data_IF_855314607221
#
_entry.id   IF_855314607221
#
_cell.length_a   1.000
_cell.length_b   1.000
_cell.length_c   1.000
_cell.angle_alpha   90.00
_cell.angle_beta   90.00
_cell.angle_gamma   90.00
#
_symmetry.space_group_name_H-M   'P 1'
#
loop_
_entity.id
_entity.type
_entity.pdbx_description
1 polymer ?
#
# COMPACT_ATOMS: atom_id res chain seq x y z
N UNK A 1 -60.47 -27.33 22.24
CA UNK A 1 -59.58 -27.16 22.64
C UNK A 1 -58.22 -27.56 22.51
N UNK A 2 -57.86 -27.06 21.18
CA UNK A 2 -56.61 -27.25 20.59
C UNK A 2 -55.57 -26.24 20.69
N UNK A 3 -54.23 -27.03 21.91
CA UNK A 3 -52.92 -25.93 21.72
C UNK A 3 -52.14 -26.53 20.80
N UNK A 4 -51.49 -25.45 19.73
CA UNK A 4 -50.62 -25.53 19.59
C UNK A 4 -49.20 -25.01 19.78
N UNK A 5 -48.05 -26.07 19.84
CA UNK A 5 -46.86 -26.23 20.20
C UNK A 5 -45.89 -25.23 19.25
N UNK A 6 -45.63 -24.09 19.25
CA UNK A 6 -44.47 -23.09 18.48
C UNK A 6 -43.07 -23.93 19.01
N UNK A 7 -42.67 -24.84 18.22
CA UNK A 7 -40.93 -25.00 18.11
C UNK A 7 -40.55 -23.73 17.44
N UNK A 8 -39.74 -22.87 18.88
CA UNK A 8 -38.68 -22.11 18.27
C UNK A 8 -37.36 -22.80 17.91
N UNK A 9 -36.71 -22.64 16.55
CA UNK A 9 -35.87 -22.87 16.23
C UNK A 9 -34.87 -22.33 16.63
N UNK A 10 -33.99 -22.21 17.94
CA UNK A 10 -32.70 -21.36 18.10
C UNK A 10 -31.48 -21.65 17.24
N UNK A 11 -31.30 -20.79 16.33
CA UNK A 11 -30.29 -20.74 15.21
C UNK A 11 -28.61 -20.60 15.93
N UNK A 12 -28.30 -21.89 16.18
CA UNK A 12 -26.65 -21.92 16.45
C UNK A 12 -25.58 -21.29 15.77
N UNK A 13 -25.16 -20.38 15.89
CA UNK A 13 -24.42 -19.49 15.11
C UNK A 13 -23.16 -19.85 15.29
N UNK A 14 -22.57 -20.41 14.52
CA UNK A 14 -21.51 -21.09 14.79
C UNK A 14 -20.06 -19.80 14.29
N UNK A 15 -19.87 -19.43 15.06
CA UNK A 15 -18.96 -18.49 15.37
C UNK A 15 -17.46 -19.63 14.95
N UNK A 16 -16.97 -19.85 13.68
CA UNK A 16 -15.18 -20.28 13.19
C UNK A 16 -14.56 -19.08 14.04
N UNK A 17 -14.18 -19.50 15.09
CA UNK A 17 -13.16 -18.61 15.90
C UNK A 17 -12.06 -19.43 15.14
N UNK A 18 -11.46 -18.58 13.65
CA UNK A 18 -9.81 -18.76 13.45
C UNK A 18 -9.09 -18.27 14.37
N UNK A 19 -7.97 -18.99 14.67
CA UNK A 19 -7.09 -19.12 15.49
C UNK A 19 -5.80 -18.14 15.10
N UNK A 20 -6.46 -17.11 15.18
CA UNK A 20 -5.63 -15.82 14.64
C UNK A 20 -4.32 -15.99 16.21
N UNK A 21 -3.16 -15.51 15.74
CA UNK A 21 -2.77 -15.52 17.24
C UNK A 21 -2.65 -13.93 17.53
N UNK A 22 -3.58 -13.77 18.48
CA UNK A 22 -3.98 -11.88 18.39
C UNK A 22 -3.22 -11.47 19.26
N UNK A 23 -1.63 -11.24 19.16
CA UNK A 23 -0.46 -10.87 19.51
C UNK A 23 -1.22 -9.19 19.98
N UNK A 24 -0.94 -8.62 20.89
CA UNK A 24 -1.28 -7.15 21.14
C UNK A 24 -0.53 -6.53 21.14
N UNK A 25 0.86 -6.94 21.11
CA UNK A 25 2.08 -6.03 20.87
C UNK A 25 2.91 -7.12 19.92
N UNK A 26 3.38 -6.08 18.70
CA UNK A 26 4.04 -7.09 17.92
C UNK A 26 5.19 -7.31 18.40
N UNK A 27 6.16 -7.98 17.25
CA UNK A 27 7.97 -7.94 17.49
C UNK A 27 8.45 -6.86 17.12
N UNK A 28 7.77 -6.02 16.26
CA UNK A 28 8.42 -4.40 16.34
C UNK A 28 7.79 -3.40 16.99
N UNK A 29 7.47 -3.80 17.73
CA UNK A 29 6.59 -2.92 19.03
C UNK A 29 5.76 -2.49 19.17
N UNK A 30 4.77 -2.66 17.67
CA UNK A 30 3.57 -2.08 17.33
C UNK A 30 2.15 -3.06 18.61
N UNK A 31 1.40 -1.77 18.86
CA UNK A 31 0.80 -2.73 19.75
C UNK A 31 -0.88 -2.59 18.76
N UNK A 32 -1.38 -3.57 18.69
CA UNK A 32 -2.72 -3.55 17.73
C UNK A 32 -3.59 -2.38 18.12
N UNK A 33 -3.89 -2.74 19.70
CA UNK A 33 -4.83 -1.42 19.93
C UNK A 33 -4.83 -0.15 19.52
N UNK A 34 -3.46 0.45 19.14
CA UNK A 34 -3.35 1.54 18.46
C UNK A 34 -3.57 1.92 16.91
N UNK A 35 -4.05 0.48 16.44
CA UNK A 35 -5.04 0.75 15.07
C UNK A 35 -6.28 0.39 15.34
N UNK A 36 -6.72 0.41 16.22
CA UNK A 36 -8.28 -0.19 16.26
C UNK A 36 -8.69 1.61 16.42
N UNK A 37 -10.06 1.80 15.57
CA UNK A 37 -10.75 3.01 15.75
C UNK A 37 -11.81 2.31 14.76
N UNK A 38 -12.58 3.09 14.86
CA UNK A 38 -14.07 3.40 13.97
C UNK A 38 -13.90 5.09 13.13
N UNK A 39 -13.88 4.16 11.92
CA UNK A 39 -14.34 5.71 11.17
C UNK A 39 -15.28 6.02 10.06
N UNK A 40 -16.15 6.74 10.37
CA UNK A 40 -17.17 6.52 9.54
C UNK A 40 -18.03 5.09 8.93
N UNK A 41 -18.66 4.25 10.35
CA UNK A 41 -19.03 2.84 10.34
C UNK A 41 -17.88 1.71 10.21
N UNK A 42 -16.98 2.06 9.66
CA UNK A 42 -15.87 1.15 9.64
C UNK A 42 -14.57 0.94 10.65
N UNK A 43 -14.11 -0.59 10.82
CA UNK A 43 -13.34 -0.80 12.01
C UNK A 43 -11.77 -0.56 11.12
N UNK A 44 -10.86 0.11 11.18
CA UNK A 44 -9.35 0.09 11.52
C UNK A 44 -8.80 -1.28 12.39
N UNK A 45 -7.74 -2.26 11.52
CA UNK A 45 -7.20 -3.41 12.56
C UNK A 45 -5.93 -2.99 11.91
N UNK A 46 -4.78 -3.27 12.82
CA UNK A 46 -3.57 -3.89 12.68
C UNK A 46 -3.63 -5.86 12.63
N UNK A 47 -3.05 -6.33 11.50
CA UNK A 47 -2.77 -7.53 11.38
C UNK A 47 -1.31 -8.13 11.10
N UNK A 48 -0.80 -8.98 11.26
CA UNK A 48 0.33 -9.38 11.76
C UNK A 48 0.70 -10.52 10.73
N UNK A 49 2.02 -10.53 9.89
CA UNK A 49 2.48 -11.82 9.69
C UNK A 49 3.37 -12.85 10.35
N UNK A 50 3.50 -13.55 9.81
CA UNK A 50 5.33 -14.27 10.78
C UNK A 50 5.72 -15.31 10.29
N UNK A 51 6.91 -15.54 10.00
CA UNK A 51 7.69 -16.64 9.01
C UNK A 51 8.14 -17.41 10.44
N UNK A 52 8.55 -18.35 9.95
CA UNK A 52 9.58 -19.46 10.67
C UNK A 52 11.51 -18.97 10.22
N UNK A 53 11.72 -18.18 9.46
CA UNK A 53 12.79 -17.24 9.25
C UNK A 53 13.03 -16.05 10.09
N UNK A 54 11.83 -15.79 10.89
CA UNK A 54 11.91 -14.73 12.04
C UNK A 54 11.49 -13.55 11.45
N UNK A 55 10.52 -13.26 9.57
CA UNK A 55 10.33 -11.99 9.24
C UNK A 55 9.20 -11.65 10.04
N UNK A 56 8.71 -10.42 9.95
CA UNK A 56 7.12 -9.94 10.84
C UNK A 56 6.85 -9.27 9.78
N UNK A 57 5.84 -8.96 9.76
CA UNK A 57 4.84 -7.71 8.58
C UNK A 57 3.70 -7.76 8.92
N UNK A 58 3.96 -6.17 9.58
CA UNK A 58 2.14 -5.45 9.79
C UNK A 58 1.87 -4.52 9.08
N UNK A 59 0.28 -5.00 8.84
CA UNK A 59 -0.75 -4.59 8.34
C UNK A 59 -1.69 -4.03 8.34
N UNK A 60 -2.13 -2.59 7.99
CA UNK A 60 -2.92 -2.05 8.37
C UNK A 60 -4.24 -2.34 7.08
N UNK A 61 -5.58 -2.35 7.46
CA UNK A 61 -6.76 -1.97 6.60
C UNK A 61 -6.95 -0.39 6.07
N UNK A 62 -6.21 0.63 6.28
CA UNK A 62 -6.21 1.36 6.52
C UNK A 62 -5.62 1.87 5.31
N UNK A 63 -5.72 1.98 3.95
CA UNK A 63 -5.01 2.29 3.19
C UNK A 63 -4.19 1.66 2.51
N UNK A 64 -4.74 -0.35 3.02
CA UNK A 64 -4.36 -1.30 2.94
C UNK A 64 -2.71 -1.24 2.88
N UNK A 65 -2.20 -1.16 3.58
CA UNK A 65 -0.91 -0.32 4.19
C UNK A 65 0.30 -1.46 4.69
N UNK A 66 1.75 -1.34 4.46
CA UNK A 66 2.11 -2.20 5.35
C UNK A 66 3.06 -0.87 6.24
N UNK A 67 2.71 -1.37 7.71
CA UNK A 67 3.38 -0.36 9.00
C UNK A 67 4.31 -0.86 9.33
N UNK A 68 4.98 -1.74 9.41
CA UNK A 68 6.22 -2.55 9.86
C UNK A 68 6.74 -3.79 8.76
N UNK A 69 7.79 -3.79 8.58
CA UNK A 69 8.84 -5.14 7.81
C UNK A 69 10.03 -5.50 9.01
N UNK A 70 9.63 -6.41 9.86
CA UNK A 70 10.98 -6.64 10.43
C UNK A 70 11.54 -8.01 9.91
N UNK A 71 13.01 -7.52 9.49
CA UNK A 71 13.88 -8.66 8.73
C UNK A 71 14.72 -9.10 9.78
N UNK A 72 15.47 -10.31 9.96
CA UNK A 72 16.47 -10.60 10.65
C UNK A 72 17.80 -10.07 9.18
N UNK A 73 18.64 -9.66 10.42
CA UNK A 73 20.18 -9.54 9.06
C UNK A 73 21.10 -10.84 9.65
N UNK A 74 22.18 -10.71 9.21
CA UNK A 74 23.13 -12.09 8.41
C UNK A 74 23.24 -12.23 9.90
N UNK A 75 23.27 -12.21 11.10
CA UNK A 75 23.66 -12.12 12.55
C UNK A 75 22.47 -12.52 13.53
N UNK A 76 21.21 -12.45 12.48
CA UNK A 76 20.14 -12.92 13.28
C UNK A 76 19.33 -11.66 14.26
N UNK A 77 19.99 -10.74 14.09
CA UNK A 77 19.38 -9.34 14.80
C UNK A 77 17.87 -9.02 13.94
N UNK A 78 16.91 -8.69 14.42
CA UNK A 78 16.01 -8.41 13.38
C UNK A 78 15.79 -6.68 13.25
N UNK A 79 15.56 -6.19 12.82
CA UNK A 79 15.22 -4.64 12.08
C UNK A 79 14.11 -4.05 11.97
N UNK A 80 13.49 -3.36 11.81
CA UNK A 80 12.47 -2.99 10.65
C UNK A 80 13.47 -1.86 9.73
N UNK A 81 13.07 -2.17 8.63
CA UNK A 81 12.77 -1.88 7.33
C UNK A 81 12.34 -0.89 6.41
N UNK A 82 11.06 -0.39 7.10
CA UNK A 82 9.92 0.43 6.75
C UNK A 82 10.07 1.74 7.21
N UNK A 83 9.51 2.97 6.92
CA UNK A 83 9.03 3.80 7.40
C UNK A 83 7.96 4.05 7.64
N UNK A 84 7.71 3.88 8.87
CA UNK A 84 5.78 4.53 9.24
C UNK A 84 5.42 5.00 10.16
N UNK A 85 4.39 4.86 11.44
CA UNK A 85 4.04 5.33 12.24
C UNK A 85 3.47 3.98 13.08
N UNK A 86 3.54 4.71 14.44
CA UNK A 86 3.09 4.08 15.73
C UNK A 86 1.95 3.84 15.90
N UNK A 87 0.69 4.87 15.25
CA UNK A 87 -0.63 4.38 15.15
C UNK A 87 -1.30 4.96 14.08
N UNK A 88 -2.57 4.64 14.31
CA UNK A 88 -3.81 4.74 13.32
C UNK A 88 -3.67 6.44 13.18
N UNK A 89 -4.00 7.00 14.02
CA UNK A 89 -4.67 8.67 13.99
C UNK A 89 -3.49 9.59 13.37
N UNK A 90 -2.19 8.60 13.58
CA UNK A 90 -1.23 9.82 13.07
C UNK A 90 -0.86 9.52 11.43
N UNK A 91 -1.52 8.10 10.98
CA UNK A 91 -1.32 7.90 9.75
C UNK A 91 -2.78 9.08 9.01
N UNK A 92 -3.53 8.91 10.10
CA UNK A 92 -4.91 9.79 9.03
C UNK A 92 -4.61 11.39 9.50
N UNK A 93 -4.04 12.06 10.66
CA UNK A 93 -3.58 13.51 10.45
C UNK A 93 -2.66 13.71 9.64
N UNK A 94 -1.62 12.96 9.43
CA UNK A 94 -0.35 13.22 8.68
C UNK A 94 -0.34 12.84 7.08
N UNK A 95 -0.95 12.00 6.66
CA UNK A 95 -1.53 11.93 5.46
C UNK A 95 -0.05 11.20 4.59
N UNK A 96 0.97 10.72 5.29
CA UNK A 96 1.69 10.50 4.15
C UNK A 96 1.44 9.17 3.82
N UNK A 97 2.01 8.55 2.65
CA UNK A 97 1.85 7.35 1.60
C UNK A 97 2.24 6.21 2.61
N UNK A 98 3.20 6.39 3.37
CA UNK A 98 4.30 5.07 3.96
C UNK A 98 3.49 4.10 3.92
N UNK A 99 3.89 3.22 3.00
CA UNK A 99 3.30 1.58 3.06
C UNK A 99 1.93 1.21 2.42
N UNK A 100 1.35 2.49 2.16
CA UNK A 100 -0.08 2.69 1.26
C UNK A 100 -0.20 1.97 0.07
N UNK A 101 -1.52 1.81 -0.19
CA UNK A 101 -1.70 1.10 -1.63
C UNK A 101 -1.93 2.70 -2.44
N UNK A 102 -1.25 2.81 -3.21
CA UNK A 102 -1.77 4.03 -3.84
C UNK A 102 -2.79 3.38 -5.11
N UNK A 103 -3.82 4.39 -5.80
CA UNK A 103 -4.52 4.08 -6.73
C UNK A 103 -5.66 4.90 -6.56
N UNK A 104 -6.82 5.40 -7.84
CA UNK A 104 -6.58 4.19 -9.33
C UNK A 104 -5.14 4.13 -9.73
N UNK A 105 -4.67 5.70 -9.84
CA UNK A 105 -3.54 5.95 -10.62
C UNK A 105 -2.40 6.68 -9.85
N UNK A 106 -1.42 5.66 -10.07
CA UNK A 106 0.10 6.16 -9.35
C UNK A 106 0.99 7.19 -9.94
N UNK A 107 1.52 8.09 -9.50
CA UNK A 107 1.75 9.28 -9.91
C UNK A 107 1.15 10.37 -10.28
N UNK A 108 1.13 11.09 -11.50
CA UNK A 108 0.35 12.02 -11.75
C UNK A 108 -0.30 12.30 -13.13
N UNK A 109 -0.89 12.40 -13.30
CA UNK A 109 -2.20 13.01 -14.10
C UNK A 109 -2.26 14.13 -14.89
N UNK A 110 -1.75 14.79 -15.97
CA UNK A 110 -1.62 15.96 -16.43
C UNK A 110 -2.64 16.62 -16.70
N UNK A 111 -3.18 17.97 -15.94
CA UNK A 111 -4.32 18.85 -15.77
C UNK A 111 -5.50 17.83 -15.18
N UNK A 112 -5.28 16.71 -14.57
CA UNK A 112 -6.49 16.33 -14.31
C UNK A 112 -7.60 15.76 -14.91
N UNK A 113 -7.08 15.22 -16.49
CA UNK A 113 -7.61 14.72 -17.41
C UNK A 113 -6.72 13.60 -18.25
N UNK A 114 -7.83 12.92 -18.91
CA UNK A 114 -7.65 11.63 -19.79
C UNK A 114 -8.73 11.36 -20.61
N UNK A 115 -7.72 10.47 -22.12
CA UNK A 115 -8.65 10.19 -23.39
C UNK A 115 -9.13 8.97 -22.56
N UNK A 116 -10.26 7.93 -23.18
CA UNK A 116 -10.18 6.90 -22.83
C UNK A 116 -11.53 6.74 -24.25
N UNK A 117 -11.37 5.47 -25.63
CA UNK A 117 -11.95 5.08 -26.11
C UNK A 117 -12.77 6.50 -27.16
N UNK A 118 -11.92 7.81 -27.17
CA UNK A 118 -12.15 8.81 -27.71
C UNK A 118 -13.44 10.08 -26.50
N UNK A 119 -13.52 9.53 -25.19
CA UNK A 119 -13.95 10.47 -24.14
C UNK A 119 -13.02 10.69 -23.34
N UNK A 120 -13.27 12.35 -23.53
CA UNK A 120 -12.11 12.96 -22.41
C UNK A 120 -12.83 12.67 -20.62
N UNK A 121 -12.08 12.27 -19.89
CA UNK A 121 -12.87 12.06 -18.48
C UNK A 121 -12.15 13.17 -17.81
N UNK A 122 -13.20 13.92 -16.74
CA UNK A 122 -12.29 14.92 -16.05
C UNK A 122 -12.67 14.31 -14.77
N UNK A 123 -10.97 14.64 -14.25
CA UNK A 123 -10.43 14.36 -12.68
C UNK A 123 -10.44 15.33 -11.49
N UNK A 124 -10.66 14.78 -10.08
CA UNK A 124 -10.79 16.30 -9.27
C UNK A 124 -9.05 16.41 -9.12
N UNK A 125 -8.40 17.63 -8.97
CA UNK A 125 -7.22 18.02 -9.23
C UNK A 125 -6.58 17.92 -7.18
N UNK A 126 -5.78 17.28 -6.81
CA UNK A 126 -5.43 17.37 -5.63
C UNK A 126 -3.97 17.62 -5.50
N UNK A 127 -3.16 17.91 -6.64
CA UNK A 127 -1.65 18.28 -6.06
C UNK A 127 -1.60 19.69 -6.54
N UNK A 128 -1.94 20.74 -5.69
CA UNK A 128 -2.58 22.02 -5.09
C UNK A 128 -2.70 22.87 -6.46
N UNK A 129 -1.58 23.90 -6.78
CA UNK A 129 -1.82 24.83 -7.84
C UNK A 129 -1.54 24.20 -9.30
N UNK A 130 -0.93 22.96 -9.48
CA UNK A 130 -0.61 22.28 -10.87
C UNK A 130 -1.79 22.32 -11.82
N UNK A 131 -2.65 21.77 -11.05
CA UNK A 131 -4.29 21.50 -11.20
C UNK A 131 -3.75 20.01 -11.54
N UNK A 132 -3.36 18.72 -11.57
CA UNK A 132 -3.11 18.24 -11.63
C UNK A 132 -3.53 16.89 -10.93
N UNK A 133 -4.02 16.22 -10.64
CA UNK A 133 -4.33 14.66 -9.90
C UNK A 133 -3.22 14.10 -9.55
N UNK A 134 -2.73 13.17 -8.61
CA UNK A 134 -1.88 12.60 -7.61
C UNK A 134 -2.27 11.75 -7.26
N UNK A 135 -1.96 10.32 -7.58
CA UNK A 135 -1.70 9.34 -6.81
C UNK A 135 -3.33 8.71 -6.35
N UNK A 136 -3.93 9.17 -7.68
CA UNK A 136 -5.60 9.08 -7.40
C UNK A 136 -6.47 9.49 -6.64
N UNK A 137 -5.69 10.75 -6.22
CA UNK A 137 -7.32 11.85 -5.87
C UNK A 137 -6.66 11.73 -4.04
N UNK A 138 -7.66 12.55 -3.92
CA UNK A 138 -7.63 13.00 -2.20
C UNK A 138 -9.19 12.67 -1.70
N UNK A 139 -9.98 12.11 -0.88
CA UNK A 139 -9.50 10.99 -0.81
C UNK A 139 -9.01 10.19 -1.55
N UNK A 140 -7.92 9.33 -1.84
CA UNK A 140 -7.59 8.08 -2.58
C UNK A 140 -7.45 7.04 -2.14
N UNK A 141 -6.50 6.09 -2.67
CA UNK A 141 -7.04 4.41 -2.43
C UNK A 141 -5.99 4.08 -0.84
N UNK A 142 -5.18 5.13 -0.52
CA UNK A 142 -4.37 5.32 0.89
C UNK A 142 -5.42 5.65 1.88
N UNK A 143 -6.41 6.23 1.67
CA UNK A 143 -7.37 7.05 2.76
C UNK A 143 -8.56 6.37 3.05
N UNK A 144 -8.58 5.48 2.53
CA UNK A 144 -9.75 4.24 2.60
C UNK A 144 -9.57 3.24 3.53
N UNK A 145 -10.08 2.62 4.15
CA UNK A 145 -10.40 1.73 4.77
C UNK A 145 -11.04 0.50 4.07
N UNK A 146 -9.97 -0.59 3.96
CA UNK A 146 -10.45 -1.74 3.01
C UNK A 146 -11.17 -2.92 3.56
N UNK A 147 -11.97 -3.66 2.94
CA UNK A 147 -12.44 -5.18 3.59
C UNK A 147 -11.60 -5.96 4.00
N UNK A 148 -11.60 -6.26 4.89
CA UNK A 148 -10.66 -7.63 5.19
C UNK A 148 -11.77 -8.88 4.69
N UNK A 149 -10.79 -9.46 3.87
CA UNK A 149 -11.87 -11.07 3.67
C UNK A 149 -10.74 -12.18 3.89
N UNK A 150 -9.89 -11.90 4.40
CA UNK A 150 -9.12 -12.73 5.21
C UNK A 150 -8.09 -12.30 5.91
N UNK A 151 -7.29 -12.87 6.95
CA UNK A 151 -6.39 -12.67 8.01
C UNK A 151 -6.31 -13.83 8.46
N UNK A 152 -4.50 -14.57 8.23
CA UNK A 152 -4.27 -15.72 8.72
C UNK A 152 -2.49 -15.53 9.02
N UNK A 153 -2.16 -16.42 9.71
CA UNK A 153 -0.45 -16.18 10.14
C UNK A 153 0.61 -15.82 8.39
N UNK A 154 0.27 -16.24 7.77
CA UNK A 154 0.87 -15.92 6.47
C UNK A 154 -0.15 -14.90 5.53
N UNK A 155 -1.15 -14.47 5.23
CA UNK A 155 -2.17 -14.30 4.52
C UNK A 155 -2.57 -12.80 5.05
N UNK A 156 -3.25 -11.74 3.93
CA UNK A 156 -3.95 -10.97 4.57
C UNK A 156 -4.56 -10.49 3.07
N UNK A 157 -5.94 -10.84 2.88
CA UNK A 157 -6.46 -10.38 1.93
C UNK A 157 -7.29 -9.08 2.18
N UNK A 158 -7.20 -8.12 1.63
CA UNK A 158 -8.00 -6.61 1.56
C UNK A 158 -8.72 -6.63 0.05
N UNK A 159 -10.00 -6.14 0.73
CA UNK A 159 -10.24 -5.58 -1.02
C UNK A 159 -11.12 -4.00 -0.64
N UNK A 160 -11.17 -3.60 -1.92
CA UNK A 160 -12.37 -2.02 -1.85
C UNK A 160 -12.52 -2.07 -3.02
N UNK A 161 -13.84 -1.49 -2.72
CA UNK A 161 -15.34 -1.33 -4.23
C UNK A 161 -14.82 0.83 -4.50
N UNK A 162 -14.25 1.03 -5.51
CA UNK A 162 -14.09 2.17 -6.07
C UNK A 162 -15.21 2.43 -6.88
N UNK A 163 -16.15 3.24 -6.61
CA UNK A 163 -17.17 3.76 -7.35
C UNK A 163 -17.12 3.95 -8.39
N UNK A 164 -17.97 4.35 -9.34
CA UNK A 164 -18.31 4.72 -10.47
C UNK A 164 -18.19 6.70 -10.32
N UNK A 165 -16.79 7.24 -10.98
CA UNK A 165 -16.81 8.49 -10.53
C UNK A 165 -16.22 8.74 -9.16
N UNK A 166 -15.54 8.26 -8.53
CA UNK A 166 -14.83 8.36 -7.86
C UNK A 166 -13.68 9.19 -8.54
N UNK A 167 -13.23 10.26 -7.58
CA UNK A 167 -12.32 11.20 -7.79
C UNK A 167 -12.54 11.68 -9.75
N UNK A 168 -13.34 11.45 -10.19
CA UNK A 168 -13.74 11.64 -11.62
C UNK A 168 -13.44 10.61 -12.23
N UNK A 169 -12.58 8.93 -12.11
CA UNK A 169 -12.57 8.38 -12.78
C UNK A 169 -13.64 7.56 -13.15
N UNK A 170 -14.10 6.62 -14.69
CA UNK A 170 -15.58 6.04 -14.96
C UNK A 170 -15.39 4.28 -14.31
N UNK A 171 -16.22 3.56 -14.32
CA UNK A 171 -16.46 2.32 -13.84
C UNK A 171 -16.51 2.19 -12.05
N UNK A 172 -17.34 1.50 -11.61
CA UNK A 172 -17.05 0.88 -10.55
C UNK A 172 -15.64 -0.32 -10.85
N UNK A 173 -15.01 0.05 -9.93
CA UNK A 173 -13.74 -0.87 -9.91
C UNK A 173 -13.22 -1.33 -8.35
N UNK A 174 -13.63 -2.85 -8.52
CA UNK A 174 -13.42 -3.59 -7.32
C UNK A 174 -11.85 -3.76 -6.85
N UNK A 175 -10.84 -3.84 -6.08
CA UNK A 175 -9.87 -3.98 -6.58
C UNK A 175 -9.91 -4.88 -5.06
N UNK A 176 -9.06 -6.16 -5.08
CA UNK A 176 -8.13 -7.05 -3.91
C UNK A 176 -7.24 -6.95 -4.21
N UNK A 177 -6.09 -6.86 -2.91
CA UNK A 177 -4.98 -6.85 -3.12
C UNK A 177 -4.78 -8.25 -1.27
N UNK A 178 -3.75 -8.99 -2.00
CA UNK A 178 -3.43 -9.84 -1.20
C UNK A 178 -1.70 -9.81 -1.01
N UNK A 179 -1.50 -10.18 0.31
CA UNK A 179 -0.34 -10.12 0.91
C UNK A 179 0.26 -11.38 1.32
N UNK A 180 1.15 -11.59 1.22
CA UNK A 180 1.54 -13.23 1.34
C UNK A 180 2.76 -13.23 1.72
N UNK A 181 3.23 -14.14 2.94
CA UNK A 181 4.40 -13.88 3.12
C UNK A 181 4.94 -15.34 3.10
N UNK A 182 6.26 -15.26 2.68
CA UNK A 182 6.57 -16.60 2.25
C UNK A 182 6.78 -17.78 3.81
N UNK A 183 6.79 -19.43 4.31
CA UNK A 183 6.63 -19.68 5.65
C UNK A 183 8.20 -19.82 5.68
N UNK A 184 8.85 -20.32 4.78
CA UNK A 184 10.50 -20.68 5.00
C UNK A 184 11.39 -19.57 4.03
N UNK A 185 10.63 -19.07 4.12
CA UNK A 185 11.40 -17.71 3.21
C UNK A 185 11.23 -16.08 3.39
N UNK A 186 12.08 -15.27 3.71
CA UNK A 186 12.00 -13.73 3.94
C UNK A 186 11.55 -13.06 2.88
N UNK A 187 10.13 -13.03 2.36
CA UNK A 187 9.69 -12.66 0.70
C UNK A 187 7.92 -12.55 1.46
N UNK A 188 7.95 -10.98 0.96
CA UNK A 188 6.52 -10.74 0.74
C UNK A 188 6.28 -10.35 -0.52
N UNK A 189 4.86 -11.01 -1.03
CA UNK A 189 4.25 -11.17 -1.86
C UNK A 189 3.21 -10.37 -2.23
N UNK A 190 2.70 -9.41 -2.93
CA UNK A 190 1.62 -8.39 -2.84
C UNK A 190 1.42 -8.79 -4.54
N UNK A 191 -0.02 -9.31 -4.23
CA UNK A 191 -0.87 -10.19 -5.54
C UNK A 191 -2.47 -8.20 -5.88
N UNK A 192 -2.07 -8.12 -6.95
CA UNK A 192 -3.04 -6.95 -6.92
C UNK A 192 -4.32 -7.78 -8.45
N UNK A 193 -5.60 -8.12 -7.85
CA UNK A 193 -6.73 -7.93 -8.91
C UNK A 193 -7.53 -7.01 -8.93
N UNK A 194 -8.33 -6.99 -10.08
CA UNK A 194 -8.83 -5.85 -9.79
C UNK A 194 -10.27 -6.21 -11.45
N UNK A 195 -11.38 -5.61 -11.24
CA UNK A 195 -12.25 -6.54 -12.15
C UNK A 195 -12.88 -5.03 -12.36
N UNK A 196 -13.54 -4.63 -13.50
CA UNK A 196 -14.05 -3.07 -13.70
C UNK A 196 -16.08 -3.42 -14.67
N UNK A 197 -16.83 -2.74 -14.22
CA UNK A 197 -18.03 -2.81 -15.18
C UNK A 197 -18.03 -1.71 -16.31
N UNK A 198 -17.15 -0.91 -16.81
CA UNK A 198 -16.61 -0.05 -17.86
C UNK A 198 -15.39 0.17 -17.72
N UNK A 199 -14.80 0.63 -19.23
CA UNK A 199 -13.41 0.76 -18.94
C UNK A 199 -12.71 2.15 -18.43
N UNK A 200 -11.94 2.02 -17.70
CA UNK A 200 -11.08 2.84 -16.95
C UNK A 200 -9.84 2.87 -16.74
N UNK A 201 -8.79 4.30 -16.56
CA UNK A 201 -7.47 3.87 -16.27
C UNK A 201 -6.95 2.99 -14.87
N UNK A 202 -6.11 2.19 -14.84
CA UNK A 202 -5.44 1.27 -13.69
C UNK A 202 -3.78 1.73 -13.67
N UNK A 203 -3.53 1.81 -12.62
CA UNK A 203 -1.74 1.59 -12.00
C UNK A 203 -1.62 1.87 -10.95
N UNK A 204 -1.70 0.67 -10.10
CA UNK A 204 -1.82 0.37 -8.43
C UNK A 204 -0.08 -0.24 -8.17
N UNK A 205 0.01 0.98 -7.45
CA UNK A 205 1.58 0.71 -6.58
C UNK A 205 1.48 0.38 -4.96
N UNK A 206 1.98 -0.23 -4.47
CA UNK A 206 2.64 0.18 -3.27
C UNK A 206 3.74 0.79 -2.88
N UNK A 207 3.73 2.23 -1.94
CA UNK A 207 4.42 2.82 -1.44
C UNK A 207 4.90 3.40 -0.34
N UNK A 208 5.55 2.09 -0.22
CA UNK A 208 6.71 1.83 1.01
C UNK A 208 7.96 2.49 1.04
N UNK A 209 8.33 3.18 1.88
CA UNK A 209 9.89 3.93 1.92
C UNK A 209 10.65 3.02 2.81
N UNK A 210 11.85 2.46 2.13
CA UNK A 210 12.86 1.60 2.86
C UNK A 210 14.05 2.14 3.39
N UNK A 211 14.14 1.95 4.66
CA UNK A 211 15.71 2.16 4.81
C UNK A 211 16.38 0.92 5.69
N UNK A 212 16.84 -0.24 4.48
CA UNK A 212 17.65 -1.28 4.87
C UNK A 212 18.84 -1.77 6.42
N UNK A 213 19.18 -0.47 6.58
CA UNK A 213 19.56 -0.57 7.79
C UNK A 213 19.54 -0.39 8.89
N UNK A 214 17.76 -0.58 8.96
CA UNK A 214 16.83 -0.33 10.34
C UNK A 214 17.32 0.39 11.01
N UNK A 215 17.98 1.58 10.86
CA UNK A 215 18.83 3.02 11.55
C UNK A 215 18.12 3.98 10.80
N UNK A 216 16.86 4.88 11.19
CA UNK A 216 15.89 5.80 10.79
C UNK A 216 16.85 6.84 11.42
N UNK A 217 17.66 6.86 11.96
CA UNK A 217 18.90 8.13 12.32
C UNK A 217 19.08 7.85 11.07
N UNK A 218 19.97 7.23 10.57
CA UNK A 218 20.67 6.96 9.39
C UNK A 218 20.38 7.62 7.53
N UNK A 219 21.03 8.18 7.03
CA UNK A 219 20.74 8.23 5.35
C UNK A 219 20.58 7.19 4.90
N UNK A 220 20.55 6.93 3.69
CA UNK A 220 20.26 5.81 2.87
C UNK A 220 20.82 6.20 1.69
N UNK A 221 21.86 7.02 1.82
CA UNK A 221 23.14 7.48 0.74
C UNK A 221 23.81 6.54 0.22
N UNK A 222 24.65 5.61 1.69
CA UNK A 222 24.99 4.56 1.44
C UNK A 222 24.87 3.34 1.35
N UNK A 223 23.55 2.93 0.77
CA UNK A 223 22.85 2.14 0.66
C UNK A 223 23.50 2.24 -1.21
N UNK A 224 23.22 0.38 -1.41
CA UNK A 224 23.73 0.33 -2.91
C UNK A 224 22.70 -0.21 -3.80
N UNK A 225 22.09 0.47 -4.68
CA UNK A 225 21.26 0.50 -5.42
C UNK A 225 21.51 -0.23 -6.88
N UNK A 226 21.61 -0.73 -7.47
CA UNK A 226 21.39 -1.86 -9.09
C UNK A 226 20.21 -1.87 -9.48
N UNK A 227 20.00 -1.32 -10.57
CA UNK A 227 18.48 -1.30 -11.42
C UNK A 227 19.06 -1.99 -12.84
N UNK A 228 18.51 -2.90 -13.56
CA UNK A 228 18.91 -3.10 -14.73
C UNK A 228 17.62 -2.76 -15.80
N UNK A 229 18.06 -1.41 -16.32
CA UNK A 229 17.00 -0.72 -16.69
C UNK A 229 17.95 0.49 -17.75
N UNK A 230 17.93 0.32 -19.31
CA UNK A 230 18.99 1.12 -20.01
C UNK A 230 18.33 2.16 -20.36
N UNK A 231 16.99 2.17 -20.04
CA UNK A 231 15.90 3.92 -19.90
C UNK A 231 15.25 4.23 -18.91
N UNK A 232 14.97 5.04 -19.04
CA UNK A 232 13.96 6.10 -18.06
C UNK A 232 12.85 6.98 -18.37
N UNK A 233 11.96 7.06 -18.15
CA UNK A 233 10.94 7.89 -18.45
C UNK A 233 11.28 9.27 -17.20
N UNK A 234 11.01 10.44 -18.48
CA UNK A 234 11.99 11.85 -17.76
C UNK A 234 10.71 12.41 -17.42
N UNK A 235 10.85 13.23 -16.36
CA UNK A 235 9.72 13.95 -16.32
C UNK A 235 9.53 15.38 -16.64
N UNK A 236 8.79 16.50 -16.80
CA UNK A 236 8.88 17.88 -16.80
C UNK A 236 8.55 18.52 -15.81
N UNK A 237 9.00 19.80 -15.86
CA UNK A 237 8.85 20.99 -14.99
C UNK A 237 7.88 21.21 -13.66
N UNK A 238 6.72 19.94 -14.05
CA UNK A 238 5.12 19.68 -13.33
C UNK A 238 5.50 18.29 -13.06
N UNK A 239 6.61 17.70 -12.74
CA UNK A 239 6.58 16.37 -12.71
C UNK A 239 5.96 15.21 -13.03
N UNK A 240 5.48 15.44 -14.38
CA UNK A 240 4.39 14.49 -14.99
C UNK A 240 5.90 13.68 -15.80
N UNK A 241 5.12 12.32 -16.43
CA UNK A 241 5.80 11.82 -17.37
C UNK A 241 5.61 12.44 -18.78
N UNK A 242 6.82 12.64 -19.43
CA UNK A 242 7.23 13.33 -21.04
C UNK A 242 6.11 12.06 -22.32
N UNK A 243 6.20 11.00 -21.62
CA UNK A 243 5.94 9.69 -22.58
C UNK A 243 7.22 9.60 -23.34
N UNK A 244 8.18 10.23 -23.43
CA UNK A 244 9.84 9.70 -23.84
C UNK A 244 10.31 8.59 -22.79
N UNK A 245 11.63 8.05 -23.68
CA UNK A 245 12.18 7.05 -23.09
C UNK A 245 13.96 7.24 -23.56
N UNK A 246 14.45 7.78 -22.60
CA UNK A 246 15.71 8.66 -22.81
C UNK A 246 16.94 6.83 -22.06
N UNK A 247 17.83 7.34 -22.60
CA UNK A 247 19.13 6.01 -22.28
C UNK A 247 19.50 6.66 -20.74
N UNK A 248 20.10 5.87 -19.44
CA UNK A 248 20.71 5.95 -17.93
C UNK A 248 21.78 6.23 -18.41
N UNK A 249 22.41 5.85 -19.55
CA UNK A 249 23.86 5.97 -20.08
C UNK A 249 24.60 7.04 -19.86
N UNK A 250 25.53 7.70 -18.71
CA UNK A 250 26.14 9.19 -18.54
C UNK A 250 25.19 10.31 -18.18
N UNK A 251 23.81 9.59 -17.03
CA UNK A 251 23.13 10.72 -16.29
C UNK A 251 23.32 9.76 -14.55
N UNK A 252 23.10 10.91 -13.62
CA UNK A 252 23.04 10.19 -12.57
C UNK A 252 21.72 8.94 -11.98
N UNK A 253 21.05 8.48 -13.02
CA UNK A 253 20.25 7.75 -13.53
C UNK A 253 20.78 6.04 -14.03
N UNK A 254 21.89 6.03 -14.24
CA UNK A 254 22.74 4.87 -14.80
C UNK A 254 23.19 4.27 -13.54
N UNK A 255 22.21 3.26 -12.94
CA UNK A 255 22.52 2.10 -11.98
C UNK A 255 22.74 0.96 -12.29
N UNK A 256 23.25 0.89 -13.72
CA UNK A 256 22.76 -0.85 -14.40
C UNK A 256 24.58 -1.55 -13.63
N UNK A 257 25.22 -0.44 -12.96
CA UNK A 257 26.35 -1.24 -12.11
C UNK A 257 26.15 -0.57 -10.83
N UNK A 258 26.34 -1.63 -9.88
CA UNK A 258 26.03 -1.23 -8.11
C UNK A 258 26.35 0.15 -8.30
N UNK A 259 25.51 1.10 -7.53
CA UNK A 259 26.49 2.14 -7.05
C UNK A 259 25.57 2.72 -5.93
N UNK A 260 26.49 4.11 -4.63
CA UNK A 260 25.61 4.01 -3.98
C UNK A 260 24.54 5.15 -4.23
N UNK A 261 23.08 5.12 -3.63
CA UNK A 261 22.46 5.90 -3.55
C UNK A 261 23.07 7.61 -3.83
N UNK A 262 23.65 8.08 -3.06
CA UNK A 262 24.81 9.21 -2.49
C UNK A 262 25.58 9.62 -3.55
N UNK A 263 26.14 8.56 -4.06
CA UNK A 263 27.19 8.66 -5.01
C UNK A 263 26.22 9.50 -6.54
N UNK A 264 25.16 9.06 -6.99
CA UNK A 264 24.59 9.46 -8.11
C UNK A 264 23.43 10.54 -7.97
N UNK A 265 23.52 10.67 -6.49
CA UNK A 265 22.39 11.60 -5.83
C UNK A 265 21.53 12.57 -6.58
N UNK A 266 20.74 13.46 -7.20
CA UNK A 266 20.75 14.89 -7.77
C UNK A 266 20.50 15.87 -6.38
N UNK A 267 20.72 15.23 -5.43
CA UNK A 267 20.00 15.87 -3.65
C UNK A 267 20.82 16.45 -3.85
N UNK A 268 22.24 16.84 -4.13
CA UNK A 268 23.61 17.45 -3.43
C UNK A 268 24.24 18.53 -5.39
N UNK A 269 23.06 18.51 -6.26
CA UNK A 269 23.50 19.61 -6.95
C UNK A 269 22.68 20.42 -7.00
#
# INVERSE_FOLDING_TARGET
MSGKHGIVCMGLLMLLSSCHDDKQVTASGLQRKDFQTEVNGQYTDLFTLSNKKGMEVCITNYGARVVSILVPDKNGKREDVVCGFSTIGEYMEQRQNFGSTVGRYIGRILNARFTLDGVEHKLVPNNGKSGHISHGGNPGFADRIWKVEQADTYTVRLSYLSPDGENGFPGNLKVTLVYSLGEDENALDLTYEATTDAPTVLNLSHHSFFNISGDFTKSVEDQQLWVDADRFTPYDDKKCVTGEYLPVAGTPLDFRMPHTIGELSLIHI
#
